data_IF_077510020409
#
_entry.id   IF_077510020409
#
_cell.length_a   1.000
_cell.length_b   1.000
_cell.length_c   1.000
_cell.angle_alpha   90.00
_cell.angle_beta   90.00
_cell.angle_gamma   90.00
#
_symmetry.space_group_name_H-M   'P 1'
#
loop_
_entity.id
_entity.type
_entity.pdbx_description
1 polymer ?
#
# COMPACT_ATOMS: atom_id res chain seq x y z
N UNK A 1 -6.48 -18.30 -20.60
CA UNK A 1 -7.23 -17.59 -19.74
C UNK A 1 -7.29 -17.92 -18.23
N UNK A 2 -7.87 -18.62 -17.93
CA UNK A 2 -8.00 -19.39 -16.37
C UNK A 2 -6.86 -19.75 -15.65
N UNK A 3 -6.16 -20.45 -16.30
CA UNK A 3 -4.87 -21.13 -15.71
C UNK A 3 -3.78 -19.72 -15.96
N UNK A 4 -4.04 -19.35 -16.68
CA UNK A 4 -2.92 -17.63 -16.43
C UNK A 4 -2.73 -17.04 -15.06
N UNK A 5 -4.07 -16.77 -14.92
CA UNK A 5 -4.59 -16.01 -14.13
C UNK A 5 -4.48 -16.99 -12.59
N UNK A 6 -4.83 -17.90 -12.34
CA UNK A 6 -4.55 -18.99 -11.52
C UNK A 6 -3.03 -18.89 -11.23
N UNK A 7 -1.96 -19.18 -12.06
CA UNK A 7 -1.02 -19.51 -12.22
C UNK A 7 0.03 -17.95 -11.51
N UNK A 8 -0.32 -17.08 -11.88
CA UNK A 8 -0.56 -15.68 -11.08
C UNK A 8 -0.75 -15.49 -9.92
N UNK A 9 -1.92 -16.18 -9.56
CA UNK A 9 -2.42 -15.86 -8.37
C UNK A 9 -1.78 -16.85 -7.13
N UNK A 10 -1.10 -17.73 -7.78
CA UNK A 10 -0.36 -19.07 -7.06
C UNK A 10 1.32 -18.29 -6.83
N UNK A 11 1.83 -17.50 -7.28
CA UNK A 11 2.94 -17.05 -7.19
C UNK A 11 2.66 -15.62 -6.18
N UNK A 12 1.65 -14.64 -6.15
CA UNK A 12 1.35 -13.57 -5.19
C UNK A 12 0.56 -14.24 -3.72
N UNK A 13 -0.12 -15.87 -3.85
CA UNK A 13 -0.21 -16.05 -2.63
C UNK A 13 0.93 -16.63 -1.54
N UNK A 14 2.16 -17.24 -2.41
CA UNK A 14 3.35 -17.63 -1.91
C UNK A 14 4.28 -16.37 -1.94
N UNK A 15 4.04 -15.28 -2.51
CA UNK A 15 4.77 -13.86 -2.29
C UNK A 15 6.17 -14.57 -2.96
N UNK A 16 5.81 -15.20 -3.90
CA UNK A 16 7.23 -15.61 -4.53
C UNK A 16 7.66 -14.01 -5.82
N UNK A 17 8.71 -14.26 -6.56
CA UNK A 17 8.71 -13.46 -7.21
C UNK A 17 8.55 -14.09 -8.89
N UNK A 18 8.21 -13.10 -9.34
CA UNK A 18 8.39 -13.95 -10.55
C UNK A 18 9.05 -12.87 -11.52
N UNK A 19 9.61 -13.42 -12.68
CA UNK A 19 10.58 -12.66 -13.56
C UNK A 19 9.65 -11.53 -14.48
N UNK A 20 10.34 -10.39 -14.44
CA UNK A 20 9.25 -8.85 -14.70
C UNK A 20 8.70 -9.34 -16.10
N UNK A 21 9.62 -9.70 -17.38
CA UNK A 21 8.76 -10.34 -18.44
C UNK A 21 8.21 -11.13 -18.77
N UNK A 22 8.61 -12.31 -17.81
CA UNK A 22 7.54 -12.93 -17.51
C UNK A 22 6.04 -12.76 -17.26
N UNK A 23 6.19 -11.70 -16.14
CA UNK A 23 4.62 -11.26 -15.47
C UNK A 23 4.02 -10.42 -16.79
N UNK A 24 5.05 -9.25 -17.65
CA UNK A 24 4.49 -8.65 -18.62
C UNK A 24 3.71 -9.81 -19.35
N UNK A 25 4.68 -10.73 -19.95
CA UNK A 25 4.05 -11.38 -20.94
C UNK A 25 2.50 -11.81 -20.58
N UNK A 26 2.47 -12.50 -19.27
CA UNK A 26 1.52 -12.96 -18.82
C UNK A 26 0.00 -12.11 -18.76
N UNK A 27 0.42 -11.11 -17.86
CA UNK A 27 -0.38 -9.52 -18.23
C UNK A 27 -1.11 -9.47 -19.79
N UNK A 28 -0.06 -9.15 -20.35
CA UNK A 28 -0.50 -8.81 -21.72
C UNK A 28 -0.95 -10.08 -22.55
N UNK A 29 -0.85 -11.28 -22.12
CA UNK A 29 -1.61 -12.38 -23.02
C UNK A 29 -3.20 -12.49 -22.56
N UNK A 30 -3.30 -11.99 -21.30
CA UNK A 30 -4.71 -11.79 -20.30
C UNK A 30 -5.13 -10.60 -21.03
N UNK A 31 -4.75 -9.31 -21.04
CA UNK A 31 -5.31 -8.81 -21.60
C UNK A 31 -5.88 -8.74 -22.90
N UNK A 32 -4.91 -9.20 -23.80
CA UNK A 32 -5.85 -9.77 -24.91
C UNK A 32 -6.95 -10.80 -25.00
N UNK A 33 -6.76 -11.61 -24.05
CA UNK A 33 -8.58 -12.49 -24.49
C UNK A 33 -9.72 -11.29 -23.65
N UNK A 34 -9.14 -10.96 -23.03
CA UNK A 34 -10.35 -9.71 -22.47
C UNK A 34 -11.07 -8.93 -23.20
N UNK A 35 -9.65 -8.10 -23.97
CA UNK A 35 -10.25 -7.87 -25.25
C UNK A 35 -11.46 -8.30 -26.59
N UNK A 36 -11.04 -9.57 -26.17
CA UNK A 36 -11.55 -10.86 -27.50
C UNK A 36 -12.99 -10.92 -26.89
N UNK A 37 -13.16 -10.28 -25.69
CA UNK A 37 -14.56 -11.15 -24.95
C UNK A 37 -14.56 -11.98 -24.18
N UNK A 38 -13.18 -12.87 -23.81
CA UNK A 38 -13.34 -13.61 -22.49
C UNK A 38 -13.28 -13.34 -21.21
N UNK A 39 -14.41 -12.62 -21.16
CA UNK A 39 -14.76 -11.94 -19.97
C UNK A 39 -14.55 -13.10 -18.72
N UNK A 40 -13.47 -12.88 -17.67
CA UNK A 40 -13.61 -13.72 -16.45
C UNK A 40 -13.44 -12.75 -15.46
N UNK A 41 -14.56 -12.70 -14.51
CA UNK A 41 -14.66 -11.75 -13.06
C UNK A 41 -12.89 -12.26 -12.72
N UNK A 42 -13.27 -13.49 -12.22
CA UNK A 42 -12.40 -14.24 -11.29
C UNK A 42 -11.07 -14.10 -11.57
N UNK A 43 -11.07 -14.04 -13.05
CA UNK A 43 -9.39 -14.16 -13.25
C UNK A 43 -8.64 -12.45 -13.87
N UNK A 44 -9.71 -11.71 -14.04
CA UNK A 44 -9.74 -10.33 -13.68
C UNK A 44 -9.06 -9.74 -12.15
N UNK A 45 -10.37 -10.20 -10.97
CA UNK A 45 -9.57 -10.42 -9.60
C UNK A 45 -8.12 -10.97 -9.50
N UNK A 46 -8.38 -12.28 -9.35
CA UNK A 46 -6.76 -12.88 -9.64
C UNK A 46 -5.55 -11.69 -10.26
N UNK A 47 -5.58 -11.56 -11.52
CA UNK A 47 -4.32 -10.36 -11.99
C UNK A 47 -4.09 -9.39 -11.61
N UNK A 48 -5.36 -8.89 -11.10
CA UNK A 48 -5.11 -7.24 -10.46
C UNK A 48 -4.72 -6.94 -9.12
N UNK A 49 -5.22 -8.40 -8.44
CA UNK A 49 -4.52 -8.81 -7.01
C UNK A 49 -2.90 -8.93 -7.18
N UNK A 50 -3.10 -10.06 -8.16
CA UNK A 50 -1.22 -10.26 -7.93
C UNK A 50 -0.93 -9.08 -8.31
N UNK A 51 -0.94 -8.38 -9.44
CA UNK A 51 -0.20 -7.11 -9.88
C UNK A 51 -0.26 -6.29 -8.73
N UNK A 52 -1.05 -5.88 -7.84
CA UNK A 52 -1.10 -5.15 -6.45
C UNK A 52 -0.45 -5.57 -5.74
N UNK A 53 -0.20 -7.22 -5.28
CA UNK A 53 0.70 -7.69 -4.45
C UNK A 53 1.98 -7.76 -4.74
N UNK A 54 2.46 -8.56 -5.94
CA UNK A 54 3.75 -8.33 -5.97
C UNK A 54 4.28 -6.98 -6.87
N UNK A 55 3.68 -6.20 -6.37
CA UNK A 55 4.15 -4.67 -7.13
C UNK A 55 4.42 -4.70 -8.81
N UNK A 56 3.65 -5.63 -9.68
CA UNK A 56 3.94 -5.13 -11.01
C UNK A 56 2.40 -3.89 -11.36
N UNK A 57 3.43 -2.85 -12.14
CA UNK A 57 2.32 -1.83 -12.76
C UNK A 57 1.83 -2.32 -14.08
N UNK A 58 0.17 -2.62 -14.67
CA UNK A 58 0.31 -3.00 -15.99
C UNK A 58 0.04 -1.40 -16.67
N UNK A 59 0.32 -1.33 -18.01
CA UNK A 59 -0.13 0.09 -18.57
C UNK A 59 -1.28 0.63 -18.20
N UNK A 60 -1.65 2.04 -18.13
CA UNK A 60 -2.84 2.64 -17.76
C UNK A 60 -3.78 2.16 -18.83
N UNK A 61 -3.86 2.29 -20.05
CA UNK A 61 -4.74 1.48 -21.05
C UNK A 61 -5.42 -0.15 -20.55
N UNK A 62 -4.34 -1.04 -20.20
CA UNK A 62 -4.81 -2.20 -20.02
C UNK A 62 -5.35 -2.32 -18.63
N UNK A 63 -5.23 -1.43 -17.46
CA UNK A 63 -5.52 -1.52 -16.28
C UNK A 63 -7.36 -0.71 -16.24
N UNK A 64 -7.13 -0.11 -17.43
CA UNK A 64 -8.72 0.82 -17.50
C UNK A 64 -9.26 -0.16 -18.17
N UNK A 65 -8.81 -0.74 -19.22
CA UNK A 65 -9.56 -2.34 -19.64
C UNK A 65 -9.97 -3.33 -18.60
N UNK A 66 -9.17 -3.41 -17.87
CA UNK A 66 -9.98 -4.65 -16.51
C UNK A 66 -10.56 -4.30 -15.65
N UNK A 67 -10.69 -2.74 -15.60
CA UNK A 67 -12.03 -1.89 -14.60
C UNK A 67 -12.81 -1.73 -15.17
N UNK A 68 -13.00 -1.25 -16.30
CA UNK A 68 -14.09 -1.57 -17.59
C UNK A 68 -14.64 -2.95 -17.18
N UNK A 69 -14.20 -4.21 -17.76
CA UNK A 69 -14.61 -5.45 -18.14
C UNK A 69 -14.83 -6.13 -16.65
N UNK A 70 -14.55 -5.37 -15.66
CA UNK A 70 -14.78 -5.98 -14.40
C UNK A 70 -16.25 -5.90 -13.62
N UNK A 71 -16.23 -4.22 -14.24
CA UNK A 71 -17.56 -3.18 -13.53
C UNK A 71 -18.75 -3.95 -14.57
N UNK A 72 -18.20 -4.18 -15.52
CA UNK A 72 -19.59 -4.22 -16.52
C UNK A 72 -19.89 -5.69 -17.05
N UNK A 73 -18.95 -6.77 -16.65
CA UNK A 73 -19.28 -8.07 -16.16
C UNK A 73 -20.99 -8.58 -15.48
N UNK A 74 -21.43 -8.90 -16.49
CA UNK A 74 -22.37 -10.01 -16.28
C UNK A 74 -22.48 -10.85 -15.14
N UNK A 75 -21.27 -11.66 -15.32
CA UNK A 75 -21.43 -13.25 -14.48
C UNK A 75 -21.84 -13.08 -12.79
N UNK A 76 -21.62 -13.94 -12.62
CA UNK A 76 -21.66 -13.93 -10.66
C UNK A 76 -20.71 -13.56 -10.15
N UNK A 77 -20.36 -12.82 -9.34
CA UNK A 77 -19.15 -12.52 -8.35
C UNK A 77 -19.35 -13.15 -6.66
N UNK A 78 -18.25 -13.47 -6.56
CA UNK A 78 -17.98 -13.71 -4.86
C UNK A 78 -17.85 -12.24 -4.50
N UNK A 79 -18.63 -11.77 -3.98
CA UNK A 79 -18.57 -10.48 -2.63
C UNK A 79 -16.73 -9.96 -2.48
N UNK A 80 -15.84 -11.21 -2.17
CA UNK A 80 -14.64 -11.03 -1.41
C UNK A 80 -13.90 -10.74 -2.49
N UNK A 81 -14.25 -10.77 -4.13
CA UNK A 81 -13.58 -9.99 -5.20
C UNK A 81 -14.13 -8.63 -5.53
N UNK A 82 -14.96 -7.81 -4.86
CA UNK A 82 -15.15 -6.63 -4.94
C UNK A 82 -14.23 -5.92 -3.76
N UNK A 83 -14.09 -6.51 -2.89
CA UNK A 83 -13.22 -5.41 -1.52
C UNK A 83 -11.61 -5.81 -2.15
N UNK A 84 -11.25 -6.63 -2.93
CA UNK A 84 -10.12 -6.87 -3.23
C UNK A 84 -9.80 -6.52 -4.41
N UNK A 85 -10.52 -6.27 -5.55
CA UNK A 85 -10.74 -5.24 -6.57
C UNK A 85 -10.60 -4.02 -6.44
N UNK A 86 -11.53 -3.75 -5.97
CA UNK A 86 -10.84 -2.51 -5.00
C UNK A 86 -9.60 -1.81 -4.22
N UNK A 87 -9.39 -2.77 -3.27
CA UNK A 87 -8.08 -2.32 -2.92
C UNK A 87 -6.94 -2.86 -3.85
N UNK A 88 -6.72 -3.26 -4.89
CA UNK A 88 -5.99 -3.69 -5.96
C UNK A 88 -6.12 -2.47 -6.75
N UNK A 89 -7.15 -2.12 -7.40
CA UNK A 89 -6.73 -0.73 -8.67
C UNK A 89 -6.36 0.82 -7.08
N UNK A 90 -6.98 0.02 -5.56
CA UNK A 90 -5.92 1.48 -4.53
C UNK A 90 -4.59 1.40 -4.86
N UNK A 91 -4.11 0.09 -4.85
CA UNK A 91 -2.56 -0.05 -4.74
C UNK A 91 -2.00 0.63 -6.45
N UNK A 92 -2.92 -0.08 -7.28
CA UNK A 92 -2.06 0.48 -8.35
C UNK A 92 -2.64 2.01 -9.19
N UNK A 93 -2.94 2.18 -8.29
CA UNK A 93 -3.52 3.92 -8.40
C UNK A 93 -4.77 4.42 -9.65
N UNK A 94 -5.70 2.83 -9.63
CA UNK A 94 -6.68 3.32 -10.88
C UNK A 94 -7.72 3.66 -10.14
N UNK A 95 -7.88 3.28 -8.99
CA UNK A 95 -9.15 3.61 -8.09
C UNK A 95 -9.27 4.82 -8.12
N UNK A 96 -11.26 5.27 -8.44
CA UNK A 96 -11.69 6.44 -8.19
C UNK A 96 -12.78 6.50 -7.12
N UNK A 97 -13.32 7.30 -6.45
CA UNK A 97 -14.35 7.37 -5.88
C UNK A 97 -15.55 7.05 -6.51
N UNK A 98 -15.95 7.61 -7.57
CA UNK A 98 -17.02 7.20 -8.28
C UNK A 98 -17.30 5.44 -8.31
N UNK A 99 -15.98 5.00 -8.79
CA UNK A 99 -16.13 3.70 -8.96
C UNK A 99 -16.36 2.54 -7.61
N UNK A 100 -15.90 3.34 -6.71
CA UNK A 100 -15.50 3.19 -5.14
C UNK A 100 -17.07 3.18 -4.87
N UNK A 101 -17.45 4.18 -4.84
CA UNK A 101 -19.26 3.87 -4.41
C UNK A 101 -19.90 2.86 -5.43
N UNK A 102 -19.82 3.14 -6.51
CA UNK A 102 -20.53 1.69 -7.29
C UNK A 102 -20.07 0.30 -7.18
N UNK A 103 -18.93 0.04 -6.13
CA UNK A 103 -18.59 -0.93 -5.62
C UNK A 103 -19.45 -1.86 -4.44
N UNK A 104 -19.38 -0.25 -3.46
CA UNK A 104 -20.62 -0.08 -2.29
C UNK A 104 -21.38 -0.38 -2.61
N UNK A 105 -22.15 0.21 -3.35
CA UNK A 105 -23.51 -0.60 -4.11
C UNK A 105 -23.64 -1.99 -3.87
N UNK A 106 -22.62 -2.97 -4.29
CA UNK A 106 -22.78 -4.64 -4.19
C UNK A 106 -22.90 -5.34 -3.46
N UNK A 107 -22.29 -4.60 -1.89
CA UNK A 107 -22.30 -4.70 -0.83
C UNK A 107 -23.69 -4.96 0.17
N UNK A 108 -25.01 -4.72 -0.09
CA UNK A 108 -26.03 -4.22 0.87
C UNK A 108 -26.14 -4.80 1.99
N UNK A 109 -26.16 -4.70 3.22
CA UNK A 109 -26.55 -5.45 4.20
C UNK A 109 -25.89 -6.80 4.59
N UNK A 110 -24.63 -7.07 4.18
CA UNK A 110 -23.97 -8.43 4.43
C UNK A 110 -22.90 -8.07 5.84
N UNK A 111 -22.81 -9.37 6.36
CA UNK A 111 -21.49 -9.72 7.70
C UNK A 111 -20.46 -10.01 6.26
N UNK A 112 -19.15 -9.03 6.17
CA UNK A 112 -18.05 -9.26 5.67
C UNK A 112 -17.08 -9.90 6.42
N UNK A 113 -15.86 -10.64 5.88
CA UNK A 113 -14.82 -10.85 6.59
C UNK A 113 -13.84 -9.80 7.23
N UNK A 114 -13.06 -9.90 8.11
CA UNK A 114 -12.49 -8.68 8.34
C UNK A 114 -11.23 -8.42 7.73
N UNK A 115 -10.42 -9.53 6.79
CA UNK A 115 -10.38 -9.26 6.03
C UNK A 115 -10.81 -8.31 4.63
N UNK A 116 -12.01 -8.49 4.70
CA UNK A 116 -12.58 -7.64 3.41
C UNK A 116 -12.87 -6.74 3.69
N UNK A 117 -13.11 -6.28 5.03
CA UNK A 117 -13.81 -4.99 5.86
C UNK A 117 -12.10 -4.00 5.81
N UNK A 118 -10.75 -4.56 6.01
CA UNK A 118 -9.93 -4.37 6.31
C UNK A 118 -9.13 -3.79 4.62
N UNK A 119 -9.34 -4.23 3.77
CA UNK A 119 -9.22 -3.85 2.07
C UNK A 119 -10.22 -2.99 1.62
N UNK A 120 -11.44 -2.84 2.13
CA UNK A 120 -12.45 -1.39 1.81
C UNK A 120 -11.83 -0.46 2.30
N UNK A 121 -11.51 -0.47 3.52
CA UNK A 121 -11.09 0.63 4.29
C UNK A 121 -9.43 1.12 3.71
N UNK A 122 -8.84 0.55 3.52
CA UNK A 122 -7.34 0.52 3.11
C UNK A 122 -7.76 0.81 1.36
N UNK A 123 -8.28 0.34 0.50
CA UNK A 123 -8.56 1.30 -0.60
C UNK A 123 -9.41 3.17 -0.34
N UNK A 124 -10.16 2.85 0.47
CA UNK A 124 -10.86 4.25 0.89
C UNK A 124 -9.48 5.30 1.30
N UNK A 125 -8.71 4.87 1.90
CA UNK A 125 -7.03 6.05 3.00
C UNK A 125 -6.48 6.24 0.84
N UNK A 126 -7.02 5.56 0.60
CA UNK A 126 -6.21 5.91 -1.04
C UNK A 126 -6.68 6.72 -2.00
N UNK A 127 -8.09 7.33 -1.48
CA UNK A 127 -8.46 7.91 -1.82
C UNK A 127 -9.19 9.21 -1.37
N UNK A 128 -8.58 9.21 -0.22
CA UNK A 128 -8.17 10.62 0.91
C UNK A 128 -7.79 11.95 0.02
N UNK A 129 -8.33 13.01 0.03
CA UNK A 129 -7.94 13.73 -0.75
C UNK A 129 -6.63 14.65 0.33
N UNK A 130 -5.55 15.35 0.29
CA UNK A 130 -4.75 15.77 0.89
C UNK A 130 -5.51 17.19 2.02
N UNK A 131 -6.37 18.04 0.71
CA UNK A 131 -6.91 19.07 1.12
C UNK A 131 -8.35 19.30 2.21
N UNK A 132 -8.03 19.54 3.27
CA UNK A 132 -9.17 19.13 4.05
C UNK A 132 -10.83 19.78 3.44
N UNK A 133 -10.15 21.16 3.09
CA UNK A 133 -11.29 22.06 2.77
C UNK A 133 -11.83 21.79 1.61
N UNK A 134 -11.77 20.96 0.62
CA UNK A 134 -11.93 20.71 -0.68
C UNK A 134 -13.30 19.74 -1.51
N UNK A 135 -14.41 19.84 -1.80
CA UNK A 135 -15.48 19.05 -1.62
C UNK A 135 -15.23 17.66 -1.75
N UNK A 136 -14.13 17.44 -2.50
CA UNK A 136 -13.31 15.68 -2.36
C UNK A 136 -13.13 15.40 -1.04
N UNK A 137 -12.38 16.23 -0.34
CA UNK A 137 -12.88 15.82 1.18
C UNK A 137 -14.05 15.08 1.90
N UNK A 138 -15.25 16.35 1.83
CA UNK A 138 -16.43 15.80 2.69
C UNK A 138 -16.86 15.26 1.99
N UNK A 139 -16.79 14.96 0.74
CA UNK A 139 -17.30 13.25 -0.17
C UNK A 139 -16.33 11.89 0.63
N UNK A 140 -15.43 11.88 0.63
CA UNK A 140 -15.02 11.11 1.25
C UNK A 140 -15.01 11.01 2.50
N UNK A 141 -15.36 12.04 3.32
CA UNK A 141 -15.44 11.79 4.91
C UNK A 141 -16.86 11.15 4.81
N UNK A 142 -17.40 11.54 4.29
CA UNK A 142 -19.11 10.81 4.41
C UNK A 142 -19.20 9.55 3.72
N UNK A 143 -18.74 9.16 2.67
CA UNK A 143 -18.28 7.80 2.44
C UNK A 143 -17.77 7.19 3.54
N UNK A 144 -17.10 7.67 4.12
CA UNK A 144 -15.90 6.99 5.42
C UNK A 144 -16.72 6.70 6.44
N UNK A 145 -17.78 7.45 6.65
CA UNK A 145 -18.65 7.72 7.91
C UNK A 145 -19.59 6.39 7.60
N UNK A 146 -20.09 6.44 6.29
CA UNK A 146 -21.31 5.64 6.21
C UNK A 146 -20.39 3.89 6.21
N UNK A 147 -19.12 3.56 4.97
CA UNK A 147 -18.21 2.60 5.66
C UNK A 147 -18.00 2.11 7.52
N UNK A 148 -17.73 2.80 7.95
CA UNK A 148 -17.54 2.93 9.56
C UNK A 148 -19.13 2.11 10.26
N UNK A 149 -20.17 2.78 9.78
CA UNK A 149 -21.56 2.61 10.59
C UNK A 149 -21.37 1.44 9.94
N UNK A 150 -21.60 0.55 8.57
CA UNK A 150 -22.46 -0.42 8.25
C UNK A 150 -20.96 -1.58 8.67
N UNK A 151 -19.62 -1.36 8.72
CA UNK A 151 -18.97 -2.44 8.58
C UNK A 151 -17.51 -1.57 9.83
N UNK A 152 -18.11 -1.96 11.29
CA UNK A 152 -16.28 -1.07 11.52
C UNK A 152 -15.81 -2.35 11.58
N UNK A 153 -14.16 -1.46 11.50
CA UNK A 153 -13.37 -2.17 11.51
C UNK A 153 -12.67 -2.12 13.07
N UNK A 154 -12.65 -3.27 13.54
CA UNK A 154 -11.92 -3.93 14.96
C UNK A 154 -10.87 -3.78 15.04
N UNK A 155 -10.37 -2.95 15.99
CA UNK A 155 -8.78 -2.63 16.27
C UNK A 155 -7.98 -4.40 16.74
N UNK A 156 -7.09 -4.68 15.99
CA UNK A 156 -6.64 -5.74 16.61
C UNK A 156 -5.30 -4.89 17.45
N UNK A 157 -4.75 -4.99 19.23
CA UNK A 157 -3.87 -4.60 19.40
C UNK A 157 -2.77 -5.59 18.68
N UNK A 158 -1.91 -4.47 18.16
CA UNK A 158 -0.41 -5.05 17.40
C UNK A 158 0.45 -5.14 18.69
N UNK A 159 0.94 -5.96 19.03
CA UNK A 159 1.85 -6.24 19.46
C UNK A 159 3.56 -6.06 18.87
N UNK A 160 4.27 -5.06 19.45
CA UNK A 160 5.76 -4.94 18.78
C UNK A 160 6.38 -6.12 18.43
N UNK A 161 6.77 -6.25 17.37
CA UNK A 161 8.01 -6.95 16.93
C UNK A 161 9.05 -6.89 17.91
N UNK A 162 9.96 -7.96 18.22
CA UNK A 162 11.44 -7.15 18.75
C UNK A 162 12.01 -6.33 17.81
N UNK A 163 11.59 -6.81 16.63
CA UNK A 163 13.08 -6.10 15.37
C UNK A 163 12.09 -4.42 15.49
N UNK A 164 11.09 -4.20 15.39
CA UNK A 164 10.84 -3.11 15.66
C UNK A 164 10.81 -2.45 16.90
N UNK A 165 11.22 -2.97 18.18
CA UNK A 165 11.20 -2.20 19.24
C UNK A 165 12.89 -1.77 19.05
N UNK A 166 13.78 -2.85 18.68
CA UNK A 166 15.47 -2.11 18.43
C UNK A 166 15.38 -1.02 17.83
N UNK A 167 14.58 -0.50 16.44
CA UNK A 167 14.86 0.21 15.40
C UNK A 167 14.09 1.40 16.52
N UNK A 168 13.21 1.33 17.47
CA UNK A 168 12.73 2.53 18.15
C UNK A 168 13.57 2.94 19.01
N UNK A 169 14.09 2.11 19.78
CA UNK A 169 15.15 2.63 21.07
C UNK A 169 16.29 3.22 20.38
N UNK A 170 16.75 2.67 19.22
CA UNK A 170 17.82 2.91 18.80
C UNK A 170 17.54 4.49 17.99
N UNK A 171 16.33 4.86 17.51
CA UNK A 171 15.83 5.77 17.38
C UNK A 171 15.91 7.03 18.32
N UNK A 172 15.44 6.89 19.49
CA UNK A 172 14.82 7.21 20.33
C UNK A 172 16.27 7.73 21.05
N UNK A 173 17.97 7.28 21.07
CA UNK A 173 19.26 7.39 21.55
C UNK A 173 19.40 8.43 20.69
N UNK A 174 19.20 8.51 19.43
CA UNK A 174 19.55 9.98 18.72
C UNK A 174 18.97 11.20 19.18
N UNK A 175 18.05 11.05 20.20
CA UNK A 175 17.54 12.22 21.04
C UNK A 175 16.39 13.02 20.16
N UNK A 176 15.45 12.49 19.80
CA UNK A 176 14.33 12.80 18.82
C UNK A 176 13.82 11.55 19.76
N UNK A 177 12.32 12.66 19.90
CA UNK A 177 10.78 12.54 20.33
C UNK A 177 10.42 11.43 19.44
N UNK A 178 9.81 10.44 19.75
CA UNK A 178 8.80 9.23 19.03
C UNK A 178 8.07 9.05 19.24
N UNK A 179 6.85 8.31 18.94
CA UNK A 179 5.84 7.60 19.68
C UNK A 179 5.67 6.31 18.93
N UNK A 180 5.13 5.49 19.11
CA UNK A 180 5.77 4.09 18.83
C UNK A 180 3.97 3.81 18.40
N UNK A 181 3.94 2.99 17.52
CA UNK A 181 2.61 2.41 17.32
C UNK A 181 1.65 3.40 17.27
N UNK A 182 1.99 4.66 16.31
CA UNK A 182 1.13 5.67 15.97
C UNK A 182 0.23 5.57 15.34
N UNK A 183 -1.19 5.82 15.78
CA UNK A 183 -2.27 6.03 14.81
C UNK A 183 -2.61 6.89 14.33
N UNK A 184 -2.63 6.69 12.87
CA UNK A 184 -2.72 8.08 11.88
C UNK A 184 -3.56 8.73 11.71
N UNK A 185 -4.69 8.41 12.28
CA UNK A 185 -5.95 8.89 12.39
C UNK A 185 -6.66 8.29 11.51
N UNK A 186 -6.47 7.25 10.50
CA UNK A 186 -7.75 6.71 9.67
C UNK A 186 -8.23 5.26 10.28
N UNK A 187 -7.26 4.88 11.71
CA UNK A 187 -7.86 3.23 11.61
C UNK A 187 -7.18 2.36 11.43
N UNK A 188 -6.44 2.41 9.93
CA UNK A 188 -5.92 0.84 9.17
C UNK A 188 -4.47 0.53 9.38
N UNK A 189 -3.62 1.57 9.87
CA UNK A 189 -2.17 1.59 9.69
C UNK A 189 -1.47 2.08 11.04
N UNK A 190 -1.13 1.62 11.92
CA UNK A 190 -0.47 1.37 12.55
C UNK A 190 0.98 2.20 12.16
N UNK A 191 1.80 3.33 12.43
CA UNK A 191 3.06 3.66 12.26
C UNK A 191 3.84 3.28 13.01
N UNK A 192 5.14 2.05 12.73
CA UNK A 192 5.74 1.78 13.68
C UNK A 192 6.49 2.54 14.91
N UNK A 193 6.70 3.54 13.92
CA UNK A 193 7.36 4.72 14.77
C UNK A 193 7.21 6.14 14.34
N UNK A 194 6.36 6.92 15.10
CA UNK A 194 6.01 8.30 14.20
C UNK A 194 6.82 9.36 15.14
N UNK A 195 7.44 10.27 14.06
CA UNK A 195 8.10 11.14 14.92
C UNK A 195 7.05 12.82 14.44
N UNK A 196 6.57 13.31 15.11
CA UNK A 196 5.69 14.72 14.74
C UNK A 196 6.61 15.49 14.80
N UNK A 197 6.17 16.70 13.96
CA UNK A 197 7.70 17.68 13.81
C UNK A 197 8.15 18.23 15.13
N UNK A 198 9.24 18.76 15.07
CA UNK A 198 9.93 18.89 16.25
C UNK A 198 10.77 20.17 15.70
N UNK A 199 11.53 21.33 16.23
CA UNK A 199 12.40 22.44 15.87
C UNK A 199 13.73 21.96 14.38
N UNK A 200 14.41 20.67 14.70
CA UNK A 200 15.12 20.16 14.05
C UNK A 200 14.80 19.75 12.92
N UNK A 201 13.08 19.11 12.77
CA UNK A 201 12.64 18.06 11.51
C UNK A 201 11.04 18.47 11.52
N UNK A 202 10.82 19.99 10.64
CA UNK A 202 10.04 20.51 11.07
C UNK A 202 8.66 19.81 9.90
N UNK A 203 9.22 18.41 10.06
CA UNK A 203 7.85 17.34 8.71
C UNK A 203 7.85 16.51 9.90
N UNK A 204 6.58 15.85 9.80
CA UNK A 204 5.95 14.83 9.98
C UNK A 204 6.78 12.87 9.35
N UNK A 205 7.27 12.78 10.17
CA UNK A 205 8.10 11.59 10.01
C UNK A 205 8.08 10.21 10.32
N UNK A 206 7.54 9.12 9.51
CA UNK A 206 7.04 7.68 9.98
C UNK A 206 8.27 7.00 9.29
N UNK A 207 8.61 6.09 10.11
CA UNK A 207 9.59 4.65 10.44
C UNK A 207 8.90 3.65 10.47
N UNK A 208 9.08 2.59 9.04
CA UNK A 208 8.55 1.93 9.19
C UNK A 208 9.43 0.24 9.10
N UNK A 209 9.36 -0.65 10.14
CA UNK A 209 10.57 -1.57 10.66
C UNK A 209 9.77 -2.79 10.02
N UNK A 210 10.19 -2.88 8.61
CA UNK A 210 9.91 -3.76 7.41
C UNK A 210 10.50 -5.23 7.60
N UNK A 211 9.85 -5.88 8.24
CA UNK A 211 10.35 -7.52 8.66
C UNK A 211 10.35 -8.25 7.09
N UNK A 212 10.54 -9.21 6.84
CA UNK A 212 10.54 -10.36 6.06
C UNK A 212 9.21 -10.52 5.39
N UNK A 213 7.89 -10.43 5.85
CA UNK A 213 6.79 -10.58 6.11
C UNK A 213 6.47 -9.46 4.41
N UNK A 214 6.90 -8.03 4.38
CA UNK A 214 6.75 -7.19 3.62
C UNK A 214 7.37 -7.19 2.74
N UNK A 215 9.00 -8.34 1.89
CA UNK A 215 9.11 -8.56 0.77
C UNK A 215 9.00 -10.02 0.48
N UNK A 216 8.81 -9.67 -1.29
CA UNK A 216 8.91 -10.92 -1.54
C UNK A 216 10.10 -12.04 -1.25
N UNK A 217 9.88 -13.43 -1.77
CA UNK A 217 10.64 -14.54 -1.74
C UNK A 217 11.66 -14.70 -3.16
N UNK A 218 12.70 -14.56 -3.05
CA UNK A 218 13.64 -15.05 -4.42
C UNK A 218 13.14 -15.70 -5.43
N UNK A 219 13.21 -17.11 -4.13
CA UNK A 219 13.12 -19.06 -4.57
C UNK A 219 12.36 -19.22 -3.10
N UNK A 220 11.97 -20.83 -3.55
CA UNK A 220 11.66 -21.64 -2.39
C UNK A 220 12.86 -22.58 -2.78
N UNK A 221 13.01 -23.69 -1.80
CA UNK A 221 13.58 -24.86 -1.74
C UNK A 221 13.03 -25.74 -0.70
N UNK A 222 12.72 -26.71 -1.21
CA UNK A 222 11.70 -27.96 -0.18
C UNK A 222 12.40 -27.95 0.74
N UNK A 223 13.91 -28.53 0.97
CA UNK A 223 14.99 -28.74 1.88
C UNK A 223 15.06 -27.28 3.38
N UNK A 224 14.53 -26.24 2.75
CA UNK A 224 15.24 -24.83 3.37
C UNK A 224 14.18 -23.85 3.53
N UNK A 225 12.56 -24.16 2.87
CA UNK A 225 11.70 -23.21 2.90
C UNK A 225 12.15 -21.74 1.72
N UNK A 226 11.23 -20.90 2.00
CA UNK A 226 11.45 -19.62 1.32
C UNK A 226 12.91 -18.68 1.65
N UNK A 227 13.14 -18.71 0.58
CA UNK A 227 14.73 -17.47 0.20
C UNK A 227 14.11 -16.16 0.50
N UNK A 228 14.50 -15.55 1.36
CA UNK A 228 14.07 -14.21 1.48
C UNK A 228 14.58 -13.21 0.36
N UNK A 229 13.55 -12.58 -0.37
CA UNK A 229 13.92 -11.70 -1.49
C UNK A 229 14.48 -9.78 -0.69
N UNK A 230 14.48 -8.87 -1.42
CA UNK A 230 14.94 -7.62 -0.86
C UNK A 230 14.06 -6.48 -1.53
N UNK A 231 13.06 -7.22 -2.27
CA UNK A 231 12.14 -6.50 -3.02
C UNK A 231 10.95 -5.96 -2.35
N UNK A 232 10.42 -5.11 -2.13
CA UNK A 232 8.89 -4.87 -1.06
C UNK A 232 7.71 -5.98 -1.70
N UNK A 233 6.81 -5.99 -1.29
CA UNK A 233 5.79 -6.21 -1.46
C UNK A 233 4.55 -5.01 -1.75
N UNK A 234 3.84 -5.23 -2.52
CA UNK A 234 2.58 -3.98 -2.83
C UNK A 234 2.22 -4.18 -1.73
N UNK A 235 1.77 -4.11 -0.86
CA UNK A 235 0.99 -4.09 0.42
C UNK A 235 2.03 -3.10 1.22
N UNK A 236 3.54 -3.30 1.53
CA UNK A 236 4.73 -2.50 1.88
C UNK A 236 4.46 -0.80 1.09
N UNK A 237 4.52 -1.21 -0.16
CA UNK A 237 4.92 0.08 -1.43
C UNK A 237 3.45 0.87 -1.18
N UNK A 238 2.31 0.08 -0.89
CA UNK A 238 1.19 1.01 -0.83
C UNK A 238 0.68 1.45 0.43
N UNK A 239 1.22 0.91 1.54
CA UNK A 239 1.06 1.32 2.90
C UNK A 239 2.11 2.97 2.97
N UNK A 240 2.86 2.70 2.49
CA UNK A 240 4.67 4.28 1.96
C UNK A 240 3.44 4.93 1.59
N UNK A 241 3.18 4.78 0.08
CA UNK A 241 2.51 5.89 -0.64
C UNK A 241 1.18 6.60 -0.12
N UNK A 242 0.25 5.95 0.86
CA UNK A 242 -0.56 6.00 1.43
C UNK A 242 -0.14 7.37 2.60
N UNK A 243 0.53 6.95 3.09
CA UNK A 243 1.25 7.97 4.55
C UNK A 243 2.27 9.24 3.76
N UNK A 244 2.49 8.78 2.70
CA UNK A 244 3.19 9.98 1.74
C UNK A 244 2.88 10.65 1.37
N UNK A 245 1.34 10.50 0.48
CA UNK A 245 -0.03 11.22 0.32
C UNK A 245 -0.74 11.71 1.40
N UNK A 246 -0.54 11.18 2.71
CA UNK A 246 -1.29 12.37 3.82
C UNK A 246 0.14 13.12 4.84
N UNK A 247 0.99 13.31 3.87
CA UNK A 247 1.73 14.09 4.08
C UNK A 247 3.01 14.09 4.87
N UNK A 248 3.22 12.57 5.10
CA UNK A 248 4.25 11.47 5.93
C UNK A 248 5.50 11.46 5.14
N UNK A 249 6.67 12.02 5.29
CA UNK A 249 8.13 11.28 4.76
C UNK A 249 8.07 9.97 5.53
N UNK A 250 8.14 8.80 4.19
CA UNK A 250 8.63 7.53 4.58
C UNK A 250 10.14 7.04 4.55
N UNK A 251 10.93 6.59 6.12
CA UNK A 251 11.71 6.10 5.99
C UNK A 251 11.15 4.57 6.60
N UNK A 252 11.66 3.65 5.64
CA UNK A 252 11.42 1.87 5.33
C UNK A 252 13.44 1.51 6.47
N UNK A 253 13.02 0.63 7.25
CA UNK A 253 13.76 0.19 7.49
C UNK A 253 13.90 -1.44 7.69
N UNK A 254 14.14 -2.10 6.16
CA UNK A 254 14.74 -3.15 5.87
C UNK A 254 15.15 -4.16 7.03
N UNK A 255 14.67 -5.32 7.28
CA UNK A 255 15.59 -6.54 8.30
C UNK A 255 16.68 -6.67 7.91
N UNK A 256 16.98 -7.14 6.71
CA UNK A 256 18.16 -7.70 6.12
C UNK A 256 19.24 -6.46 5.96
N UNK A 257 19.18 -4.86 6.09
CA UNK A 257 20.00 -4.26 6.14
C UNK A 257 20.16 -3.64 7.52
N UNK A 258 19.55 -3.87 8.39
CA UNK A 258 18.89 -3.75 9.87
C UNK A 258 20.39 -4.90 10.42
N UNK A 259 19.75 -5.61 10.01
CA UNK A 259 21.13 -7.23 10.44
C UNK A 259 22.36 -6.97 10.01
N UNK A 260 22.56 -6.52 8.47
CA UNK A 260 23.82 -6.70 8.07
C UNK A 260 24.79 -5.19 9.55
N UNK A 261 24.12 -4.79 10.00
CA UNK A 261 25.02 -3.79 10.86
C UNK A 261 25.16 -4.41 12.41
N UNK A 262 26.72 -4.69 12.99
CA UNK A 262 26.71 -5.69 13.36
C UNK A 262 27.15 -4.57 14.87
N UNK A 263 27.32 -3.23 15.08
CA UNK A 263 27.72 -2.41 15.81
C UNK A 263 26.46 -1.71 16.30
N UNK A 264 26.33 -0.97 17.21
CA UNK A 264 25.25 0.04 18.24
C UNK A 264 25.45 1.38 17.08
N UNK A 265 26.52 1.62 17.14
CA UNK A 265 27.05 2.65 16.14
C UNK A 265 26.63 2.97 15.17
N UNK A 266 26.63 1.74 14.15
CA UNK A 266 26.61 1.61 12.73
C UNK A 266 25.05 1.42 12.71
N UNK A 267 24.41 0.96 13.50
CA UNK A 267 22.48 1.35 13.54
C UNK A 267 22.34 2.74 13.64
N UNK A 268 22.58 3.23 14.40
CA UNK A 268 22.82 5.14 14.73
C UNK A 268 22.76 5.64 13.47
N UNK A 269 24.06 5.68 12.92
CA UNK A 269 24.53 6.41 11.61
C UNK A 269 24.18 5.64 10.46
N UNK A 270 23.24 5.03 10.60
CA UNK A 270 22.58 4.50 9.21
C UNK A 270 21.17 5.28 9.74
N UNK A 271 20.15 5.13 10.61
CA UNK A 271 19.46 6.09 11.14
C UNK A 271 19.22 7.46 10.25
N UNK A 272 20.55 8.13 11.10
CA UNK A 272 21.02 9.83 10.82
C UNK A 272 21.08 9.88 9.57
N UNK A 273 21.62 8.85 8.54
CA UNK A 273 21.79 9.10 6.89
C UNK A 273 20.39 9.37 6.84
N UNK A 274 19.48 8.25 6.85
CA UNK A 274 18.29 8.35 6.37
C UNK A 274 17.25 9.82 7.11
N UNK A 275 17.88 10.04 8.05
CA UNK A 275 17.08 11.23 8.60
C UNK A 275 17.49 12.78 7.61
N UNK A 276 18.70 13.02 7.48
CA UNK A 276 19.06 13.69 6.38
C UNK A 276 18.90 13.54 5.48
N UNK A 277 18.79 12.49 4.77
CA UNK A 277 17.64 12.71 3.39
C UNK A 277 16.05 12.80 3.34
N UNK A 278 15.55 12.35 4.57
CA UNK A 278 14.47 13.04 4.41
C UNK A 278 14.25 14.76 4.71
N UNK A 279 15.14 15.24 5.54
CA UNK A 279 14.92 16.37 6.37
C UNK A 279 15.30 17.62 4.54
N UNK A 280 16.53 17.18 4.20
CA UNK A 280 16.66 17.43 2.51
C UNK A 280 15.32 16.90 1.87
N UNK A 281 15.04 15.89 1.32
CA UNK A 281 13.82 15.68 0.59
C UNK A 281 12.81 17.42 0.84
N UNK A 282 12.56 17.26 2.32
CA UNK A 282 11.17 18.38 2.30
C UNK A 282 11.91 19.78 2.61
N UNK A 283 13.16 19.99 2.58
CA UNK A 283 13.62 21.31 2.02
C UNK A 283 13.17 21.36 0.72
N UNK A 284 13.51 20.77 0.36
CA UNK A 284 13.34 20.36 -1.90
C UNK A 284 11.76 20.63 -2.27
N UNK A 285 11.18 19.79 -1.56
CA UNK A 285 9.87 20.01 -1.61
C UNK A 285 9.02 21.24 -1.53
N UNK A 286 9.25 21.82 -0.02
CA UNK A 286 8.56 23.17 0.27
C UNK A 286 9.34 24.38 -0.07
N UNK A 287 10.67 25.01 -0.80
CA UNK A 287 11.19 24.93 -1.90
C UNK A 287 10.59 24.96 -3.28
N UNK A 288 10.22 24.12 -3.72
CA UNK A 288 9.12 23.97 -4.77
C UNK A 288 8.10 24.57 -5.07
N UNK A 289 7.46 24.14 -3.80
CA UNK A 289 6.30 24.63 -3.75
C UNK A 289 5.61 26.20 -3.57
N UNK A 290 6.92 26.28 -3.27
CA UNK A 290 7.13 28.37 -2.70
C UNK A 290 7.34 29.37 -4.05
N UNK A 291 8.18 28.39 -5.31
CA UNK A 291 8.82 28.82 -6.05
C UNK A 291 7.52 28.87 -7.27
N UNK A 292 6.54 27.83 -7.07
CA UNK A 292 5.21 27.79 -8.17
C UNK A 292 4.12 28.71 -7.92
N UNK A 293 4.17 28.96 -6.26
CA UNK A 293 3.29 29.94 -6.34
C UNK A 293 3.64 31.44 -7.00
N UNK A 294 4.59 31.58 -6.36
CA UNK A 294 5.55 33.47 -6.84
C UNK A 294 5.45 33.17 -8.18
N UNK A 295 5.14 32.31 -8.92
CA UNK A 295 4.73 32.33 -11.10
C UNK A 295 3.30 32.35 -11.12
N UNK A 296 2.69 32.21 -10.43
CA UNK A 296 1.18 32.16 -10.38
C UNK A 296 0.57 34.01 -10.12
N UNK A 297 1.56 34.62 -8.99
CA UNK A 297 0.77 36.09 -9.14
C UNK A 297 1.55 37.00 -9.70
N UNK A 298 2.53 36.99 -10.67
CA UNK A 298 3.34 37.97 -11.53
C UNK A 298 2.86 37.75 -13.28
#
# INVERSE_FOLDING_TARGET
MQSLSVMMFAFASLRLHIEPAVAELIITRFYQGVVQGEDQPQGLNNILWTCATLGYLPPPHMLQCFKESYATSKKPFLLQHDSTVAWSLAVLGALDMEYFKTMLLRFPRRVLLHATVGQLYQALQALRPSDKSTPAYTEWFEVTRHVQTEWPLHQVETLRSPFEEHVYHTFLQMGYQAISHYDSGDGLHYIDIAMLPQPKVPCKVAIEADGHTHYLFEDYRLDKGPHPGTRPDGRALFRNSVLERQGWYVIVVPWFEWHALITKNAKVDYLKEKMKAVVSQYRHDTWAASSQTSKIDG
#
